data_IF_694877540121
#
_entry.id   IF_694877540121
#
_cell.length_a   1.000
_cell.length_b   1.000
_cell.length_c   1.000
_cell.angle_alpha   90.00
_cell.angle_beta   90.00
_cell.angle_gamma   90.00
#
_symmetry.space_group_name_H-M   'P 1'
#
loop_
_entity.id
_entity.type
_entity.pdbx_description
1 polymer ?
#
# COMPACT_ATOMS: atom_id res chain seq x y z
N UNK A 1 -8.07 12.19 10.34
CA UNK A 1 -6.85 12.77 9.33
C UNK A 1 -5.75 12.18 9.58
N UNK A 2 -5.08 11.31 8.80
CA UNK A 2 -4.10 10.32 8.92
C UNK A 2 -2.83 11.75 8.08
N UNK A 3 -1.79 11.15 8.20
CA UNK A 3 -0.50 11.64 7.45
C UNK A 3 0.46 10.34 6.78
N UNK A 4 0.90 11.47 5.57
CA UNK A 4 1.91 10.71 5.24
C UNK A 4 3.14 10.99 5.18
N UNK A 5 4.06 10.52 4.78
CA UNK A 5 5.49 10.71 5.21
C UNK A 5 6.21 10.38 4.13
N UNK A 6 7.11 11.27 3.43
CA UNK A 6 8.36 10.75 1.99
C UNK A 6 9.06 11.43 2.89
N UNK A 7 10.26 10.81 2.74
CA UNK A 7 11.17 10.56 3.46
C UNK A 7 12.45 10.59 2.15
N UNK A 8 13.85 11.61 1.87
CA UNK A 8 14.30 11.20 0.55
C UNK A 8 15.93 11.54 1.30
N UNK A 9 16.76 10.67 0.62
CA UNK A 9 17.80 10.56 1.16
C UNK A 9 19.06 9.96 0.03
N UNK A 10 20.01 10.76 -0.53
CA UNK A 10 20.70 9.80 -1.43
C UNK A 10 20.50 9.75 -2.98
N UNK A 11 19.28 10.45 -3.18
CA UNK A 11 18.26 10.44 -4.41
C UNK A 11 17.77 9.32 -4.45
N UNK A 12 17.43 8.70 -3.61
CA UNK A 12 16.42 7.85 -3.05
C UNK A 12 14.90 8.46 -1.86
N UNK A 13 13.45 7.82 -2.82
CA UNK A 13 12.71 8.43 -1.79
C UNK A 13 11.81 7.05 -1.01
N UNK A 14 11.33 6.78 -0.01
CA UNK A 14 10.42 5.87 0.84
C UNK A 14 8.98 6.83 1.13
N UNK A 15 8.51 5.99 1.11
CA UNK A 15 7.10 7.01 1.38
C UNK A 15 6.10 5.83 2.12
N UNK A 16 5.80 6.37 3.84
CA UNK A 16 5.12 6.04 4.22
C UNK A 16 3.45 6.50 4.72
N UNK A 17 2.36 5.55 3.69
CA UNK A 17 1.13 5.93 3.73
C UNK A 17 0.28 4.75 4.91
N UNK A 18 -0.14 4.99 6.26
CA UNK A 18 -0.88 4.12 6.90
C UNK A 18 -2.22 4.89 7.37
N UNK A 19 -2.48 4.30 7.96
CA UNK A 19 -4.26 4.95 8.86
C UNK A 19 -4.84 5.50 8.08
N UNK A 20 -5.39 4.85 6.69
CA UNK A 20 -6.32 5.91 5.36
C UNK A 20 -6.75 5.14 4.92
N UNK A 21 -7.96 5.57 4.46
CA UNK A 21 -8.83 4.79 3.20
C UNK A 21 -9.19 5.70 2.04
N UNK A 22 -9.24 5.04 1.09
CA UNK A 22 -9.15 5.90 0.02
C UNK A 22 -10.09 6.17 -0.75
N UNK A 23 -10.32 7.41 -1.42
CA UNK A 23 -11.66 8.04 -1.73
C UNK A 23 -12.33 7.45 -2.73
N UNK A 24 -13.70 7.37 -2.35
CA UNK A 24 -15.03 6.49 -3.81
C UNK A 24 -14.59 8.00 -4.94
N UNK A 25 -14.36 7.03 -6.23
CA UNK A 25 -14.61 7.38 -7.11
C UNK A 25 -13.09 7.93 -8.06
N UNK A 26 -12.38 7.44 -7.52
CA UNK A 26 -10.78 8.05 -7.65
C UNK A 26 -9.70 8.02 -6.99
N UNK A 27 -8.95 8.27 -7.12
CA UNK A 27 -7.50 8.31 -6.74
C UNK A 27 -7.49 9.58 -5.83
N UNK A 28 -6.67 9.80 -4.34
CA UNK A 28 -6.30 10.72 -4.05
C UNK A 28 -5.11 11.25 -4.31
N UNK A 29 -5.30 12.78 -4.86
CA UNK A 29 -4.17 13.37 -5.72
C UNK A 29 -3.17 13.59 -4.74
N UNK A 30 -3.31 14.42 -3.66
CA UNK A 30 -2.44 14.52 -2.46
C UNK A 30 -1.60 13.70 -2.21
N UNK A 31 -1.64 12.10 -2.19
CA UNK A 31 -1.37 10.66 -1.94
C UNK A 31 -0.40 10.82 -3.24
N UNK A 32 -1.00 10.10 -4.63
CA UNK A 32 0.03 10.71 -5.65
C UNK A 32 1.33 11.40 -5.58
N UNK A 33 0.96 12.89 -5.53
CA UNK A 33 1.52 13.94 -5.54
C UNK A 33 3.05 12.99 -4.22
N UNK A 34 2.57 12.64 -3.71
CA UNK A 34 3.41 12.48 -1.96
C UNK A 34 4.62 11.52 -2.87
N UNK A 35 3.86 10.82 -3.16
CA UNK A 35 4.24 9.59 -3.55
C UNK A 35 5.08 9.23 -4.93
N UNK A 36 4.85 10.56 -5.81
CA UNK A 36 5.59 10.36 -7.14
C UNK A 36 6.51 9.69 -7.25
N UNK A 37 7.26 8.78 -8.09
CA UNK A 37 8.23 8.73 -8.06
C UNK A 37 9.11 7.73 -6.97
N UNK A 38 8.46 7.38 -6.01
CA UNK A 38 9.08 7.03 -5.01
C UNK A 38 9.54 5.61 -5.35
N UNK A 39 11.09 5.06 -4.69
CA UNK A 39 11.59 3.62 -4.33
C UNK A 39 10.85 2.92 -3.67
N UNK A 40 10.00 3.19 -2.98
CA UNK A 40 9.57 2.77 -1.91
C UNK A 40 8.29 3.16 -1.79
N UNK A 41 6.71 2.44 -1.57
CA UNK A 41 5.69 3.38 -0.73
C UNK A 41 5.56 1.54 -0.11
N UNK A 42 5.27 2.01 1.26
CA UNK A 42 3.94 1.77 2.18
C UNK A 42 3.23 2.19 2.32
N UNK A 43 2.08 1.05 1.76
CA UNK A 43 0.39 1.76 1.93
C UNK A 43 -0.62 1.09 2.73
N UNK A 44 -1.33 1.47 3.51
CA UNK A 44 -2.10 1.14 3.95
C UNK A 44 -3.15 -0.39 3.41
N UNK A 45 -2.89 -1.37 3.63
CA UNK A 45 -3.38 -2.91 2.81
C UNK A 45 -4.62 -3.43 3.79
N UNK A 46 -5.27 -2.94 4.69
CA UNK A 46 -5.50 -3.54 5.77
C UNK A 46 -6.83 -5.12 5.26
N UNK A 47 -7.32 -4.02 4.18
CA UNK A 47 -8.41 -5.26 3.68
C UNK A 47 -8.28 -5.58 2.01
N UNK A 48 -8.96 -6.49 1.34
CA UNK A 48 -8.95 -6.66 0.09
C UNK A 48 -10.12 -5.96 -0.09
N UNK A 49 -10.27 -6.01 -2.03
CA UNK A 49 -11.62 -4.93 -2.55
C UNK A 49 -12.68 -5.88 -2.12
N UNK A 50 -12.66 -7.00 -2.06
CA UNK A 50 -13.62 -8.20 -1.58
C UNK A 50 -14.40 -7.54 -0.08
N UNK A 51 -13.52 -7.57 0.84
CA UNK A 51 -13.83 -7.29 2.02
C UNK A 51 -14.37 -5.96 2.33
N UNK A 52 -13.67 -4.81 1.63
CA UNK A 52 -13.94 -3.54 2.13
C UNK A 52 -15.53 -3.25 2.41
N UNK A 53 -16.41 -3.70 1.20
CA UNK A 53 -17.75 -3.21 1.80
C UNK A 53 -18.35 -3.21 2.91
N UNK A 54 -17.58 -4.04 3.61
CA UNK A 54 -17.68 -4.33 5.26
C UNK A 54 -17.55 -3.24 6.06
N UNK A 55 -16.54 -3.08 5.99
CA UNK A 55 -15.52 -1.92 6.46
C UNK A 55 -15.10 -0.26 6.17
N UNK A 56 -16.24 -0.07 5.07
CA UNK A 56 -16.49 1.07 4.61
C UNK A 56 -16.53 2.03 5.95
N UNK A 57 -15.56 3.07 5.47
CA UNK A 57 -15.98 4.47 6.96
C UNK A 57 -14.88 3.75 8.03
N UNK A 58 -13.73 2.83 8.18
CA UNK A 58 -13.50 2.30 9.66
C UNK A 58 -11.84 3.47 9.38
N UNK A 59 -11.09 3.62 8.11
CA UNK A 59 -10.27 4.71 8.38
C UNK A 59 -8.96 4.16 7.51
N UNK A 60 -9.10 2.59 7.01
CA UNK A 60 -8.19 1.52 6.12
C UNK A 60 -9.17 1.40 4.92
N UNK A 61 -7.49 0.76 4.05
CA UNK A 61 -7.71 0.67 2.67
C UNK A 61 -7.71 -0.91 2.42
N UNK A 62 -7.21 -0.74 0.43
CA UNK A 62 -7.18 -2.26 0.54
C UNK A 62 -5.57 -2.25 -0.62
N UNK A 63 -5.35 -3.64 -0.30
CA UNK A 63 -4.11 -3.75 -1.39
C UNK A 63 -3.92 -2.89 -2.79
N UNK A 64 -5.57 -3.73 -3.62
CA UNK A 64 -5.99 -3.11 -4.77
C UNK A 64 -5.81 -1.78 -5.13
N UNK A 65 -6.48 -0.76 -4.03
CA UNK A 65 -6.36 0.50 -4.20
C UNK A 65 -5.05 1.17 -3.88
N UNK A 66 -4.32 0.40 -3.13
CA UNK A 66 -2.67 1.20 -3.01
C UNK A 66 -2.13 0.77 -4.21
N UNK A 67 -2.08 -0.72 -4.97
CA UNK A 67 -1.79 -0.70 -6.76
C UNK A 67 -2.25 0.16 -7.64
N UNK A 68 -3.22 0.88 -7.66
CA UNK A 68 -3.73 1.80 -8.18
C UNK A 68 -2.71 3.37 -7.89
N UNK A 69 -2.78 3.70 -7.05
CA UNK A 69 -1.55 4.44 -6.86
C UNK A 69 -0.57 4.23 -6.97
N UNK A 70 0.00 3.41 -6.46
CA UNK A 70 2.05 2.90 -6.97
C UNK A 70 1.84 3.03 -8.75
N UNK A 71 0.70 2.47 -9.20
CA UNK A 71 0.90 2.79 -10.88
C UNK A 71 0.62 4.28 -11.53
N UNK A 72 -0.24 5.10 -11.03
CA UNK A 72 -0.24 6.34 -11.32
C UNK A 72 0.79 7.20 -10.94
N UNK A 73 1.59 7.17 -9.63
CA UNK A 73 2.60 7.82 -9.33
C UNK A 73 4.16 7.20 -9.60
N UNK A 74 3.86 6.19 -10.48
CA UNK A 74 5.23 5.36 -11.04
C UNK A 74 6.05 5.18 -9.84
N UNK A 75 5.33 4.14 -8.68
CA UNK A 75 6.60 3.84 -7.07
C UNK A 75 7.33 3.04 -8.17
N UNK A 76 8.36 2.46 -7.57
CA UNK A 76 8.80 1.58 -7.93
C UNK A 76 8.64 0.30 -7.71
N UNK A 77 8.42 0.10 -6.07
CA UNK A 77 8.68 -0.71 -4.83
C UNK A 77 7.28 -0.68 -4.66
N UNK A 78 5.93 -1.31 -4.02
CA UNK A 78 4.89 -1.35 -3.59
C UNK A 78 5.11 -2.32 -2.99
N UNK A 79 4.31 -1.51 -1.12
CA UNK A 79 4.78 -2.87 -0.03
C UNK A 79 3.10 -2.36 0.66
N UNK A 80 2.65 -3.98 0.73
CA UNK A 80 1.38 -3.78 1.63
C UNK A 80 1.95 -3.94 3.00
N UNK A 81 0.90 -3.14 3.45
CA UNK A 81 1.02 -2.96 4.96
C UNK A 81 -0.21 -2.98 6.09
N UNK A 82 -0.32 -3.31 6.94
CA UNK A 82 -0.79 -2.93 7.87
C UNK A 82 -2.47 -4.31 8.05
N UNK A 83 -1.96 -5.00 8.03
CA UNK A 83 -2.55 -6.89 7.60
C UNK A 83 -3.81 -6.18 8.83
N UNK A 84 -5.43 -7.01 8.37
CA UNK A 84 -6.24 -6.70 9.24
C UNK A 84 -5.81 -7.98 10.48
N UNK A 85 -5.83 -8.00 11.57
CA UNK A 85 -5.38 -8.94 12.74
C UNK A 85 -6.30 -10.61 12.02
N UNK A 86 -7.08 -10.58 11.61
CA UNK A 86 -8.06 -11.87 11.38
C UNK A 86 -7.19 -12.30 10.26
N UNK A 87 -6.40 -11.78 9.36
CA UNK A 87 -5.74 -12.64 8.17
C UNK A 87 -4.62 -13.48 8.92
N UNK A 88 -4.65 -14.60 8.55
CA UNK A 88 -3.63 -15.70 8.45
C UNK A 88 -2.49 -15.47 7.68
N UNK A 89 -1.19 -16.20 7.87
CA UNK A 89 -0.40 -16.38 6.96
C UNK A 89 -0.50 -16.89 5.83
N UNK A 90 -1.67 -18.13 5.54
CA UNK A 90 -2.08 -18.61 4.47
C UNK A 90 -2.62 -17.60 3.37
N UNK A 91 -4.01 -16.38 4.33
CA UNK A 91 -4.52 -15.66 3.69
C UNK A 91 -3.33 -14.55 2.96
N UNK A 92 -2.46 -14.20 3.74
CA UNK A 92 -1.32 -13.51 3.40
C UNK A 92 -0.52 -13.49 2.64
N UNK A 93 -0.25 -15.27 2.39
CA UNK A 93 0.31 -15.69 1.29
C UNK A 93 -0.29 -15.59 -0.02
N UNK A 94 -1.69 -15.49 -0.08
CA UNK A 94 -2.74 -15.51 -1.41
C UNK A 94 -2.48 -14.40 -1.55
N UNK A 95 -3.04 -13.22 -0.73
CA UNK A 95 -2.52 -11.81 -1.05
C UNK A 95 -1.19 -11.58 -2.27
N UNK A 96 0.03 -11.80 -1.15
CA UNK A 96 1.09 -12.05 -2.01
C UNK A 96 1.31 -12.61 -3.07
N UNK A 97 1.09 -13.65 -3.85
CA UNK A 97 0.51 -14.19 -4.54
C UNK A 97 -0.09 -13.72 -6.11
N UNK A 98 -1.47 -12.86 -5.06
CA UNK A 98 -2.07 -12.15 -5.94
C UNK A 98 -1.56 -11.17 -6.73
N UNK A 99 -0.73 -10.50 -5.48
CA UNK A 99 -0.68 -8.93 -5.89
C UNK A 99 0.86 -8.86 -6.74
N UNK A 100 1.34 -9.80 -6.78
CA UNK A 100 3.17 -10.29 -7.46
C UNK A 100 2.62 -10.72 -8.94
N UNK A 101 1.51 -11.28 -9.12
CA UNK A 101 1.01 -11.44 -10.46
C UNK A 101 0.24 -10.50 -11.47
N UNK A 102 -0.64 -9.66 -10.42
CA UNK A 102 -1.42 -8.62 -10.83
C UNK A 102 0.19 -7.25 -11.27
N UNK A 103 0.86 -6.97 -10.42
CA UNK A 103 2.24 -5.77 -10.97
C UNK A 103 3.22 -6.51 -9.79
N UNK A 104 4.46 -7.39 -10.46
CA UNK A 104 5.74 -7.66 -10.49
C UNK A 104 6.30 -6.91 -9.52
N UNK A 105 6.40 -7.55 -8.89
CA UNK A 105 7.80 -6.41 -7.53
C UNK A 105 7.20 -6.17 -6.09
N UNK A 106 5.79 -6.30 -6.41
CA UNK A 106 4.84 -5.97 -5.23
C UNK A 106 5.35 -6.80 -3.85
N UNK A 107 5.65 -6.53 -2.69
CA UNK A 107 5.65 -7.67 -1.43
C UNK A 107 4.66 -6.82 -0.77
N UNK A 108 4.89 -8.35 0.30
CA UNK A 108 3.72 -8.19 1.81
C UNK A 108 5.01 -7.98 2.56
N UNK A 109 4.22 -7.09 3.33
CA UNK A 109 5.54 -6.38 4.85
C UNK A 109 5.23 -7.98 5.99
N UNK A 110 6.62 -8.53 6.15
CA UNK A 110 7.16 -9.84 7.48
C UNK A 110 7.53 -8.53 8.52
N UNK A 111 7.19 -9.22 9.78
CA UNK A 111 8.12 -8.90 10.50
C UNK A 111 9.72 -9.48 10.31
N UNK A 112 11.05 -8.66 10.57
CA UNK A 112 12.11 -8.33 9.95
C UNK A 112 12.30 -8.50 8.94
N UNK A 113 11.66 -7.68 7.54
CA UNK A 113 12.34 -7.94 6.28
C UNK A 113 12.65 -6.07 6.41
N UNK A 114 13.85 -6.79 5.70
CA UNK A 114 15.03 -5.44 5.36
C UNK A 114 14.25 -4.81 3.89
N UNK A 115 14.02 -3.51 3.17
CA UNK A 115 14.28 -3.36 2.17
C UNK A 115 15.11 -2.24 1.92
N UNK A 116 15.77 -2.27 0.71
CA UNK A 116 16.89 -1.02 0.38
C UNK A 116 16.52 -0.08 -0.70
N UNK A 117 16.12 0.74 -0.93
CA UNK A 117 15.41 1.49 -2.04
C UNK A 117 16.86 1.75 -3.16
#
# INVERSE_FOLDING_TARGET
NATGYRVEYGGKAICYITDTEHKPGGLDQNIVNLVRGADIMVYDATYTDQEYPRFKGWGHSTWQEGMKIADAAGVKTYVIFHHDPSHNDEFMDKVAENAAAARPGTLVAREGMTLTP
#
